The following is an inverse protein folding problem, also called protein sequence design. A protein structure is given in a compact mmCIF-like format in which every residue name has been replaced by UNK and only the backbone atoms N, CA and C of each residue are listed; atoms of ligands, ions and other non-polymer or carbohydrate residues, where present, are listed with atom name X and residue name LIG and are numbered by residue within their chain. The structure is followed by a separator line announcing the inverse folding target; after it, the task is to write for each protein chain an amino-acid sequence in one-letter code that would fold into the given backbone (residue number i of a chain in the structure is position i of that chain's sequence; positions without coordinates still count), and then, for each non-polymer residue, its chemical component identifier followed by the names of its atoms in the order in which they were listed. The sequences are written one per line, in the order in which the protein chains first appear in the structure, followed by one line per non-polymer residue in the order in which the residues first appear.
data_IF_345705888318
#
_entry.id   IF_345705888318
#
_cell.length_a   1.000
_cell.length_b   1.000
_cell.length_c   1.000
_cell.angle_alpha   90.00
_cell.angle_beta   90.00
_cell.angle_gamma   90.00
#
_symmetry.space_group_name_H-M   'P 1'
#
loop_
_entity.id
_entity.type
_entity.pdbx_description
1 polymer ?
#
# COMPACT_ATOMS: atom_id res chain seq x y z
N UNK A 1 19.73 -6.58 9.00
CA UNK A 1 20.31 -5.78 7.60
C UNK A 1 20.64 -4.29 8.01
N UNK A 2 19.96 -3.83 9.61
CA UNK A 2 19.61 -2.42 9.65
C UNK A 2 21.16 -2.96 11.23
N UNK A 3 22.20 -2.81 11.04
CA UNK A 3 23.04 -3.15 12.17
C UNK A 3 23.44 -1.37 13.44
N UNK A 4 23.06 -0.55 13.04
CA UNK A 4 23.55 0.98 13.13
C UNK A 4 22.23 1.45 14.15
N UNK A 5 21.74 0.20 14.76
CA UNK A 5 20.36 0.76 15.82
C UNK A 5 19.94 0.02 16.04
N UNK A 6 19.42 -0.27 17.74
CA UNK A 6 18.72 -1.10 18.37
C UNK A 6 17.57 -1.49 18.54
N UNK A 7 17.07 -2.68 18.98
CA UNK A 7 15.48 -2.57 18.87
C UNK A 7 15.01 -1.85 20.51
N UNK A 8 13.94 -1.70 20.50
CA UNK A 8 12.56 -1.58 19.75
C UNK A 8 12.78 -0.73 18.56
N UNK A 9 13.87 0.55 18.96
CA UNK A 9 13.81 1.72 18.42
C UNK A 9 14.18 1.93 17.12
N UNK A 10 14.62 0.69 16.61
CA UNK A 10 14.52 0.38 14.85
C UNK A 10 13.07 -0.31 14.39
N UNK A 11 12.59 -0.89 14.87
CA UNK A 11 11.18 -1.66 14.70
C UNK A 11 10.46 -0.40 15.00
N UNK A 12 9.97 0.78 15.57
CA UNK A 12 9.20 1.82 16.23
C UNK A 12 9.43 2.37 14.37
N UNK A 13 11.11 2.65 13.91
CA UNK A 13 10.82 3.51 13.26
C UNK A 13 10.46 3.59 11.59
N UNK A 14 10.34 2.19 11.56
CA UNK A 14 10.39 1.07 10.37
C UNK A 14 8.77 1.31 10.17
N UNK A 15 8.28 1.19 11.41
CA UNK A 15 6.19 1.07 11.37
C UNK A 15 6.00 2.58 10.85
N UNK A 16 6.84 3.51 12.44
CA UNK A 16 6.33 4.85 12.03
C UNK A 16 6.28 5.57 10.55
N UNK A 17 7.69 5.04 10.18
CA UNK A 17 7.66 5.52 7.91
C UNK A 17 7.35 4.68 7.36
N UNK A 18 6.76 3.68 7.71
CA UNK A 18 5.40 2.59 6.94
C UNK A 18 4.11 3.25 6.63
N UNK A 19 3.52 3.60 8.06
CA UNK A 19 2.54 4.02 8.88
C UNK A 19 2.39 5.41 7.30
N UNK A 20 3.57 6.52 7.66
CA UNK A 20 3.24 7.83 7.00
C UNK A 20 3.70 7.89 5.52
N UNK A 21 4.46 6.75 4.75
CA UNK A 21 4.64 6.07 3.60
C UNK A 21 2.62 5.80 2.75
N UNK A 22 2.35 5.38 4.07
CA UNK A 22 1.11 4.33 3.26
C UNK A 22 0.23 5.88 3.45
N UNK A 23 0.08 6.61 4.83
CA UNK A 23 -0.72 8.02 4.61
C UNK A 23 -0.46 8.69 3.74
N UNK A 24 0.91 9.25 3.41
CA UNK A 24 0.87 9.76 2.17
C UNK A 24 0.29 9.17 0.61
N UNK A 25 0.34 8.00 0.68
CA UNK A 25 0.30 7.33 -0.41
C UNK A 25 -1.60 7.16 -0.47
N UNK A 26 -2.14 7.40 0.33
CA UNK A 26 -3.75 7.84 0.33
C UNK A 26 -4.33 9.12 0.07
N UNK A 27 -3.41 10.18 0.37
CA UNK A 27 -3.90 11.31 0.12
C UNK A 27 -3.16 11.89 -1.36
N UNK A 28 -2.10 11.27 -1.73
CA UNK A 28 -1.69 11.59 -3.34
C UNK A 28 -2.46 10.43 -4.22
N UNK A 29 -2.69 11.49 -5.59
CA UNK A 29 -3.23 10.36 -6.69
C UNK A 29 -2.03 9.41 -6.95
N UNK A 30 -2.92 8.06 -6.92
CA UNK A 30 -2.14 7.02 -7.68
C UNK A 30 -1.28 7.40 -8.88
N UNK A 31 0.17 6.44 -9.47
CA UNK A 31 1.21 7.12 -10.16
C UNK A 31 0.33 6.83 -11.47
N UNK A 32 -0.71 5.74 -11.99
CA UNK A 32 -1.30 5.35 -12.48
C UNK A 32 -1.70 6.69 -13.38
N UNK A 33 -2.86 7.58 -12.32
CA UNK A 33 -3.93 8.64 -12.65
C UNK A 33 -3.05 9.46 -12.62
N UNK A 34 -1.54 9.81 -12.30
CA UNK A 34 -0.78 11.18 -12.05
C UNK A 34 -0.37 10.95 -13.25
N UNK A 35 0.31 9.77 -14.27
CA UNK A 35 0.44 9.67 -15.13
C UNK A 35 -0.03 9.86 -16.11
N UNK A 36 -1.34 9.30 -16.90
CA UNK A 36 -2.48 9.77 -17.17
C UNK A 36 -2.85 11.16 -17.43
N UNK A 37 -3.17 12.20 -16.13
CA UNK A 37 -3.25 13.25 -15.87
C UNK A 37 -2.09 14.33 -16.53
N UNK A 38 -0.77 13.54 -16.58
CA UNK A 38 0.22 14.65 -17.44
C UNK A 38 0.26 14.45 -19.38
N UNK A 39 -0.08 13.13 -19.09
CA UNK A 39 -0.37 13.09 -20.56
C UNK A 39 -1.81 13.87 -21.22
N UNK A 40 -2.72 13.88 -20.34
CA UNK A 40 -3.90 14.66 -20.54
C UNK A 40 -3.04 16.16 -21.52
N UNK A 41 -2.54 16.66 -20.20
CA UNK A 41 -2.12 17.89 -20.23
C UNK A 41 -1.10 18.31 -21.38
N UNK A 42 -0.51 17.51 -21.44
CA UNK A 42 0.31 17.39 -22.86
C UNK A 42 -0.39 17.24 -24.02
N UNK A 43 -1.35 16.41 -24.22
CA UNK A 43 -2.03 16.41 -25.12
C UNK A 43 -2.67 17.62 -25.52
N UNK A 44 -3.36 18.07 -24.42
CA UNK A 44 -4.35 19.73 -24.72
C UNK A 44 -2.95 20.97 -24.84
N UNK A 45 -2.20 20.67 -24.53
CA UNK A 45 -1.18 22.03 -24.75
C UNK A 45 -0.94 21.29 -26.35
N UNK A 46 -0.78 20.69 -27.03
CA UNK A 46 -0.35 20.10 -28.46
C UNK A 46 -1.84 20.71 -29.08
N UNK A 47 -2.84 20.26 -28.66
CA UNK A 47 -4.53 20.99 -29.30
C UNK A 47 -4.43 22.31 -29.50
N UNK A 48 -3.71 22.90 -28.22
CA UNK A 48 -3.99 24.51 -28.44
C UNK A 48 -3.18 24.91 -29.09
N UNK A 49 -1.73 24.43 -29.56
CA UNK A 49 -0.64 25.12 -30.47
C UNK A 49 -1.54 24.29 -31.80
N UNK A 50 -2.08 22.99 -32.26
CA UNK A 50 -2.71 23.07 -33.74
C UNK A 50 -4.08 23.67 -33.95
N UNK A 51 -4.97 24.38 -32.83
CA UNK A 51 -5.69 24.94 -33.01
C UNK A 51 -5.71 26.33 -33.56
N UNK A 52 -4.05 27.13 -33.73
CA UNK A 52 -3.62 28.27 -34.28
C UNK A 52 -2.93 27.70 -35.76
N UNK A 53 -3.03 27.00 -35.86
CA UNK A 53 -3.20 26.60 -37.49
C UNK A 53 -3.49 26.20 -37.99
N UNK A 54 -3.88 26.81 -39.80
CA UNK A 54 -4.43 26.71 -40.81
C UNK A 54 -4.20 26.19 -41.68
N UNK A 55 -3.23 25.26 -41.54
CA UNK A 55 -3.08 24.25 -42.88
C UNK A 55 -3.70 22.85 -42.40
N UNK A 56 -3.80 22.47 -43.70
CA UNK A 56 -4.60 20.90 -43.71
C UNK A 56 -3.90 19.69 -42.65
N UNK A 57 -2.75 19.54 -42.98
CA UNK A 57 -1.99 18.25 -41.96
C UNK A 57 -2.61 18.67 -40.44
N UNK A 58 -2.26 19.85 -39.98
CA UNK A 58 -2.42 20.47 -38.83
C UNK A 58 -4.05 20.02 -38.29
N UNK A 59 -4.59 20.27 -39.45
CA UNK A 59 -6.61 19.98 -38.88
C UNK A 59 -6.40 18.61 -39.04
N UNK A 60 -6.04 17.98 -39.91
CA UNK A 60 -5.97 16.55 -40.17
C UNK A 60 -5.50 15.37 -38.47
N UNK A 61 -4.33 16.18 -38.29
CA UNK A 61 -3.91 15.61 -36.45
C UNK A 61 -4.76 16.03 -35.70
N UNK A 62 -5.59 17.51 -35.44
CA UNK A 62 -5.93 18.15 -34.69
C UNK A 62 -7.67 17.07 -34.04
N UNK A 63 -7.47 16.61 -35.78
CA UNK A 63 -8.94 15.44 -35.15
C UNK A 63 -8.54 14.72 -34.52
N UNK A 64 -7.41 13.92 -34.94
CA UNK A 64 -7.09 12.45 -34.21
C UNK A 64 -6.67 12.70 -32.67
N UNK A 65 -5.85 13.94 -32.39
CA UNK A 65 -5.56 13.87 -31.22
C UNK A 65 -6.84 14.59 -30.52
N UNK A 66 -7.67 14.89 -30.81
CA UNK A 66 -8.88 15.51 -30.00
C UNK A 66 -9.97 13.67 -29.43
N UNK A 67 -9.76 13.06 -31.10
CA UNK A 67 -10.30 11.63 -30.37
C UNK A 67 -9.76 10.87 -29.17
N UNK A 68 -8.02 10.62 -29.48
CA UNK A 68 -6.96 10.18 -28.84
C UNK A 68 -7.44 10.83 -26.93
N UNK A 69 -7.25 12.26 -26.86
CA UNK A 69 -7.97 12.67 -25.64
C UNK A 69 -8.72 12.53 -25.29
N UNK A 70 -10.20 12.65 -26.21
CA UNK A 70 -11.41 11.90 -25.44
C UNK A 70 -11.65 11.03 -24.67
N UNK A 71 -10.66 9.68 -25.33
CA UNK A 71 -10.75 8.36 -24.71
C UNK A 71 -9.91 8.43 -23.21
N UNK A 72 -8.84 8.71 -23.58
CA UNK A 72 -7.47 9.11 -22.46
C UNK A 72 -8.59 9.87 -21.33
N UNK A 73 -9.20 10.98 -21.62
CA UNK A 73 -10.01 11.31 -20.39
C UNK A 73 -11.22 10.86 -20.08
N UNK A 74 -11.80 9.71 -21.00
CA UNK A 74 -12.59 8.90 -20.29
C UNK A 74 -12.01 7.71 -19.36
N UNK A 75 -11.08 7.26 -19.54
CA UNK A 75 -10.56 6.43 -18.89
C UNK A 75 -9.95 6.65 -17.62
N UNK A 76 -9.52 7.91 -17.93
CA UNK A 76 -9.20 8.79 -16.46
C UNK A 76 -10.04 9.38 -15.49
N UNK A 77 -11.09 9.35 -16.14
CA UNK A 77 -12.81 9.75 -15.23
C UNK A 77 -13.04 8.31 -14.67
N UNK A 78 -13.03 7.37 -15.29
CA UNK A 78 -13.62 6.11 -15.12
C UNK A 78 -12.45 5.59 -13.70
N UNK A 79 -11.39 5.62 -14.01
CA UNK A 79 -10.55 5.10 -12.94
C UNK A 79 -10.58 5.73 -11.70
N UNK A 80 -10.24 7.38 -11.61
CA UNK A 80 -10.69 7.97 -11.18
C UNK A 80 -11.83 7.93 -10.13
N UNK A 81 -13.13 7.79 -10.55
CA UNK A 81 -13.89 7.72 -10.06
C UNK A 81 -14.15 6.65 -9.31
N UNK A 82 -13.51 5.34 -9.55
CA UNK A 82 -13.01 4.44 -8.77
C UNK A 82 -12.05 4.29 -7.62
N UNK A 83 -11.21 4.78 -8.08
CA UNK A 83 -10.11 5.38 -7.04
C UNK A 83 -10.64 6.56 -5.50
N UNK A 84 -11.64 7.23 -6.24
CA UNK A 84 -12.21 8.36 -5.28
C UNK A 84 -13.32 7.34 -4.53
N UNK A 85 -14.28 6.37 -4.93
CA UNK A 85 -14.62 5.17 -4.30
C UNK A 85 -14.13 4.73 -3.25
N UNK A 86 -12.85 3.86 -4.00
CA UNK A 86 -12.18 3.29 -3.03
C UNK A 86 -11.57 3.84 -1.75
N UNK A 87 -11.06 5.06 -1.90
CA UNK A 87 -10.44 6.48 -1.29
C UNK A 87 -11.66 6.58 0.23
N UNK A 88 -13.09 6.52 -0.54
CA UNK A 88 -14.19 7.18 0.47
C UNK A 88 -14.51 6.01 1.63
N UNK A 89 -14.28 4.74 1.07
CA UNK A 89 -14.81 3.77 1.62
C UNK A 89 -13.49 3.19 2.92
N UNK A 90 -12.15 3.35 2.42
CA UNK A 90 -11.47 3.40 3.58
C UNK A 90 -11.32 4.73 4.37
N UNK A 91 -11.69 5.73 3.86
CA UNK A 91 -12.04 7.12 5.11
C UNK A 91 -12.82 6.76 5.87
N UNK A 92 -14.47 6.18 5.45
CA UNK A 92 -15.07 5.52 6.49
C UNK A 92 -14.89 4.97 7.32
N UNK A 93 -14.22 3.40 7.29
CA UNK A 93 -13.70 2.81 7.93
C UNK A 93 -12.64 3.23 9.13
N UNK A 94 -12.03 4.25 8.36
CA UNK A 94 -10.85 4.58 9.65
C UNK A 94 -11.82 5.57 10.30
N UNK A 95 -13.00 6.34 9.75
CA UNK A 95 -13.39 7.34 10.99
C UNK A 95 -14.11 6.41 12.20
N UNK A 96 -14.52 4.95 11.64
CA UNK A 96 -15.88 3.93 12.35
C UNK A 96 -14.56 3.52 13.97
N UNK A 97 -13.42 3.37 13.09
CA UNK A 97 -12.56 2.50 14.27
C UNK A 97 -11.86 3.93 15.13
N UNK A 98 -11.99 4.85 15.05
CA UNK A 98 -11.21 6.40 15.39
C UNK A 98 -12.37 6.25 16.74
N UNK A 99 -14.18 6.61 16.15
CA UNK A 99 -14.89 6.81 17.06
C UNK A 99 -14.72 5.32 17.48
N UNK A 100 -15.03 4.42 17.43
CA UNK A 100 -14.71 2.81 18.50
C UNK A 100 -13.56 2.86 19.51
N UNK A 101 -12.59 3.70 19.61
CA UNK A 101 -11.36 3.91 20.33
C UNK A 101 -11.85 4.70 21.26
N UNK A 102 -11.91 6.53 20.61
CA UNK A 102 -12.69 7.21 21.14
C UNK A 102 -13.80 6.55 22.13
N UNK A 103 -14.92 6.07 21.91
CA UNK A 103 -16.06 5.30 22.42
C UNK A 103 -15.24 4.32 23.54
N UNK A 104 -14.60 3.60 23.36
CA UNK A 104 -13.72 2.74 24.46
C UNK A 104 -13.05 3.33 25.43
N UNK A 105 -12.45 4.82 25.30
CA UNK A 105 -11.58 5.57 26.22
C UNK A 105 -12.80 6.28 27.06
N UNK A 106 -13.95 6.43 26.25
CA UNK A 106 -15.15 7.58 27.06
C UNK A 106 -15.76 6.18 28.36
N UNK A 107 -15.91 5.34 27.83
CA UNK A 107 -16.22 3.73 28.91
C UNK A 107 -15.11 3.81 30.34
N UNK A 108 -13.73 3.84 29.89
CA UNK A 108 -12.95 3.62 30.77
C UNK A 108 -12.75 4.75 31.94
N UNK A 109 -13.10 6.10 30.86
CA UNK A 109 -12.94 7.39 31.85
C UNK A 109 -14.50 7.17 32.96
N UNK A 110 -16.19 6.99 32.31
CA UNK A 110 -16.82 6.76 32.77
C UNK A 110 -17.25 5.66 33.75
N UNK A 111 -16.15 4.71 33.73
CA UNK A 111 -16.07 3.09 34.87
C UNK A 111 -15.25 4.29 35.97
N UNK A 112 -14.08 4.64 35.78
CA UNK A 112 -13.37 5.05 36.74
C UNK A 112 -13.76 6.71 37.66
N UNK A 113 -14.94 7.20 36.92
CA UNK A 113 -15.63 7.95 37.39
C UNK A 113 -17.04 7.82 38.28
N UNK A 114 -17.55 6.63 37.84
CA UNK A 114 -18.01 5.70 39.07
C UNK A 114 -19.40 5.85 38.29
N UNK A 115 -19.72 6.36 36.84
CA UNK A 115 -20.74 6.48 35.89
C UNK A 115 -20.80 5.58 35.42
N UNK A 116 -21.98 4.79 36.42
CA UNK A 116 -22.01 3.20 36.04
C UNK A 116 -22.94 3.17 34.71
N UNK A 117 -23.95 4.54 34.82
CA UNK A 117 -25.50 4.19 34.13
C UNK A 117 -24.55 5.09 32.29
N UNK A 118 -23.55 6.12 32.38
CA UNK A 118 -23.00 6.05 31.11
C UNK A 118 -22.10 5.06 30.67
N UNK A 119 -21.54 5.05 31.13
CA UNK A 119 -20.82 3.55 30.79
C UNK A 119 -21.31 2.11 30.37
N UNK A 120 -22.55 1.95 31.01
CA UNK A 120 -23.54 0.84 30.63
C UNK A 120 -23.89 0.76 29.12
N UNK A 121 -24.70 2.24 29.20
CA UNK A 121 -25.55 3.02 28.07
C UNK A 121 -24.21 2.72 26.60
N UNK A 122 -22.95 2.83 26.64
CA UNK A 122 -22.17 3.35 25.85
C UNK A 122 -21.80 1.91 25.71
N UNK A 123 -21.28 0.58 26.32
CA UNK A 123 -20.75 -0.46 26.45
C UNK A 123 -21.67 -1.64 26.06
N UNK A 124 -22.81 -1.21 26.27
CA UNK A 124 -24.18 -2.33 25.73
C UNK A 124 -25.32 -2.17 24.53
N UNK A 125 -24.97 -0.52 24.53
CA UNK A 125 -26.17 -0.05 23.70
C UNK A 125 -25.51 0.49 22.22
N UNK A 126 -24.45 1.45 22.45
CA UNK A 126 -23.35 2.67 21.27
C UNK A 126 -22.77 2.04 20.63
N UNK A 127 -21.57 1.46 21.51
CA UNK A 127 -20.66 0.18 21.28
C UNK A 127 -20.65 -0.93 20.06
N UNK A 128 -22.04 -1.62 20.62
CA UNK A 128 -22.01 -2.94 19.91
C UNK A 128 -22.96 -2.66 18.26
N UNK A 129 -23.48 -0.94 18.43
CA UNK A 129 -24.64 -0.56 17.10
C UNK A 129 -23.39 -0.09 16.25
N UNK A 130 -21.73 0.07 16.92
CA UNK A 130 -20.81 0.65 16.37
C UNK A 130 -20.35 -0.47 15.36
N UNK A 131 -19.92 -1.63 16.37
CA UNK A 131 -18.93 -2.49 15.84
C UNK A 131 -19.87 -3.25 14.61
N UNK A 132 -21.26 -3.30 14.83
CA UNK A 132 -21.86 -4.14 13.79
C UNK A 132 -21.82 -3.67 12.57
N UNK A 133 -21.97 -2.21 12.70
CA UNK A 133 -21.97 -0.97 11.49
C UNK A 133 -20.14 -0.82 10.84
N UNK A 134 -18.99 -1.23 11.45
CA UNK A 134 -17.67 -1.68 11.53
C UNK A 134 -17.34 -2.85 10.66
N UNK A 135 -18.24 -3.96 10.87
CA UNK A 135 -18.31 -5.42 10.22
C UNK A 135 -18.65 -5.43 9.15
N UNK A 136 -19.95 -4.47 9.03
CA UNK A 136 -20.68 -4.44 7.54
C UNK A 136 -19.99 -3.71 7.19
N UNK A 137 -18.98 -2.74 6.94
CA UNK A 137 -18.02 -1.74 6.18
C UNK A 137 -16.61 -2.73 5.45
N UNK A 138 -15.86 -3.48 6.94
CA UNK A 138 -15.25 -4.39 6.61
C UNK A 138 -15.41 -5.21 5.22
N UNK A 139 -16.70 -6.15 5.60
CA UNK A 139 -17.01 -7.04 5.08
C UNK A 139 -16.92 -6.57 3.32
N UNK A 140 -17.64 -5.20 3.27
CA UNK A 140 -17.49 -4.44 1.67
C UNK A 140 -16.74 -4.11 1.29
N UNK A 141 -15.57 -3.95 1.79
CA UNK A 141 -14.24 -3.58 1.50
C UNK A 141 -13.19 -4.82 1.18
N UNK A 142 -13.23 -5.46 2.15
CA UNK A 142 -12.67 -7.25 1.78
C UNK A 142 -13.16 -8.08 0.71
N UNK A 143 -14.63 -7.98 0.28
CA UNK A 143 -15.22 -8.25 -1.09
C UNK A 143 -15.02 -7.23 -2.25
N UNK A 144 -14.92 -5.93 -1.97
CA UNK A 144 -14.27 -5.49 -2.86
C UNK A 144 -13.02 -5.43 -3.48
N UNK A 145 -12.32 -5.85 -4.80
CA UNK A 145 -10.91 -5.55 -4.82
C UNK A 145 -10.37 -4.36 -4.81
N UNK A 146 -9.77 -3.62 -4.26
CA UNK A 146 -8.97 -2.78 -3.53
C UNK A 146 -7.68 -2.79 -4.48
N UNK A 147 -7.57 -2.54 -5.87
CA UNK A 147 -6.79 -2.47 -6.52
C UNK A 147 -5.90 -1.20 -6.75
N UNK A 148 -6.01 0.20 -6.04
CA UNK A 148 -5.76 1.25 -6.04
C UNK A 148 -5.45 1.90 -4.98
N UNK A 149 -5.76 1.40 -3.88
CA UNK A 149 -5.76 1.87 -3.11
C UNK A 149 -5.16 0.85 -1.41
N UNK A 150 -3.88 1.09 -0.62
CA UNK A 150 -3.36 -0.02 0.08
C UNK A 150 -3.72 0.61 1.95
N UNK A 151 -4.18 0.12 2.61
CA UNK A 151 -4.25 0.45 3.99
C UNK A 151 -3.48 -0.17 4.42
N UNK A 152 -3.12 -1.42 4.42
CA UNK A 152 -2.52 -1.78 5.28
C UNK A 152 -0.75 -1.95 5.54
N UNK A 153 -0.16 -1.69 6.19
CA UNK A 153 1.27 -2.17 6.29
C UNK A 153 1.41 -3.64 6.63
N UNK A 154 1.75 -3.86 5.60
CA UNK A 154 2.43 -5.27 4.98
C UNK A 154 3.54 -5.48 5.12
N UNK A 155 4.37 -6.83 5.09
CA UNK A 155 5.91 -7.10 5.12
C UNK A 155 6.95 -6.16 3.75
N UNK A 156 5.85 -5.91 2.91
CA UNK A 156 6.02 -5.54 1.55
C UNK A 156 6.99 -3.98 1.61
N UNK A 157 6.12 -3.33 2.51
CA UNK A 157 6.21 -1.95 2.62
C UNK A 157 7.15 -2.09 3.65
N UNK A 158 7.52 -2.43 4.48
CA UNK A 158 8.36 -2.66 5.46
C UNK A 158 9.64 -2.70 4.79
N UNK A 159 10.16 -4.28 3.78
CA UNK A 159 10.75 -3.84 2.80
C UNK A 159 10.80 -3.39 2.40
N UNK A 160 10.55 -2.33 1.68
CA UNK A 160 10.68 -0.92 1.17
C UNK A 160 11.11 0.03 1.52
N UNK A 161 11.31 -0.40 2.96
CA UNK A 161 11.96 1.02 3.67
C UNK A 161 13.15 0.73 3.73
N UNK A 162 13.51 -0.91 4.15
CA UNK A 162 14.29 -0.91 4.33
C UNK A 162 15.49 -1.50 3.07
N UNK A 163 14.76 -1.58 2.35
CA UNK A 163 15.58 -1.33 1.01
C UNK A 163 16.00 -0.13 0.76
N UNK A 164 15.16 0.92 0.80
CA UNK A 164 15.90 2.56 0.42
C UNK A 164 16.71 3.07 1.82
N UNK A 165 16.97 2.71 3.08
CA UNK A 165 18.09 2.37 3.73
C UNK A 165 19.23 1.96 3.51
N UNK A 166 18.99 0.56 3.28
CA UNK A 166 19.95 0.07 3.51
C UNK A 166 20.93 -0.38 1.65
N UNK A 167 20.42 -0.34 1.12
CA UNK A 167 19.83 -0.51 -0.55
C UNK A 167 20.49 -1.91 -0.82
N UNK A 168 19.47 -2.80 -0.52
CA UNK A 168 19.04 -4.23 -0.36
C UNK A 168 17.90 -4.55 -1.09
N UNK A 169 18.07 -4.84 -2.57
CA UNK A 169 16.81 -5.23 -3.44
C UNK A 169 15.65 -6.04 -2.08
N UNK A 170 14.21 -5.34 -2.08
CA UNK A 170 13.29 -5.68 -1.82
C UNK A 170 13.17 -6.98 -1.69
N UNK A 171 13.41 -7.85 -3.31
CA UNK A 171 12.94 -9.44 -4.00
C UNK A 171 14.51 -10.34 -2.53
N UNK A 172 15.56 -9.37 -2.25
CA UNK A 172 16.36 -10.64 -0.93
C UNK A 172 15.45 -10.34 0.53
N UNK A 173 14.60 -9.17 0.54
CA UNK A 173 14.58 -8.85 1.99
C UNK A 173 13.28 -9.93 2.31
N UNK A 174 12.14 -9.48 1.40
CA UNK A 174 10.71 -10.28 1.50
C UNK A 174 11.33 -12.39 1.11
N UNK A 175 12.55 -12.54 0.80
CA UNK A 175 12.68 -14.30 0.54
C UNK A 175 12.80 -14.48 1.55
N UNK A 176 12.06 -15.98 1.84
CA UNK A 176 11.60 -16.45 2.95
C UNK A 176 13.15 -17.34 3.25
N UNK A 177 13.55 -17.31 4.76
CA UNK A 177 14.57 -18.25 5.11
C UNK A 177 14.85 -19.48 4.99
N UNK A 178 13.57 -20.08 4.77
CA UNK A 178 13.10 -21.35 4.13
C UNK A 178 13.64 -21.26 2.91
N UNK A 179 13.29 -20.26 1.58
CA UNK A 179 13.48 -20.77 0.36
C UNK A 179 14.93 -20.76 -0.14
N UNK A 180 16.14 -19.24 0.91
CA UNK A 180 17.40 -19.11 0.69
C UNK A 180 17.96 -20.54 1.16
N UNK A 181 17.24 -20.99 1.88
CA UNK A 181 18.00 -22.57 2.42
C UNK A 181 17.67 -23.65 1.65
N UNK A 182 16.70 -23.72 1.32
CA UNK A 182 16.69 -24.69 -0.25
C UNK A 182 17.34 -24.52 -1.53
N UNK A 183 17.75 -23.36 -2.06
CA UNK A 183 18.26 -22.88 -2.95
C UNK A 183 19.83 -22.62 -2.62
N UNK A 184 20.36 -22.78 -1.46
CA UNK A 184 21.60 -22.89 -0.38
C UNK A 184 22.40 -23.12 -1.40
N UNK A 185 22.37 -24.38 -2.31
CA UNK A 185 23.58 -25.44 -3.08
C UNK A 185 24.03 -24.03 -4.41
N UNK A 186 22.76 -23.72 -4.94
CA UNK A 186 22.95 -22.98 -6.14
C UNK A 186 23.80 -21.77 -6.20
N UNK A 187 23.40 -21.25 -4.76
CA UNK A 187 24.24 -20.04 -4.36
C UNK A 187 25.30 -20.20 -3.89
N UNK A 188 25.83 -21.08 -3.29
CA UNK A 188 26.89 -21.56 -3.42
C UNK A 188 27.70 -21.52 -4.53
N UNK A 189 27.09 -22.51 -5.51
CA UNK A 189 28.09 -22.61 -7.15
C UNK A 189 28.05 -21.47 -7.44
N UNK A 190 27.40 -20.18 -7.63
CA UNK A 190 27.82 -19.58 -8.11
C UNK A 190 28.84 -18.81 -7.84
N UNK A 191 29.77 -19.11 -6.41
CA UNK A 191 31.03 -18.67 -6.03
C UNK A 191 31.68 -19.43 -5.48
N UNK A 192 31.45 -20.81 -5.48
CA UNK A 192 32.80 -21.72 -5.25
C UNK A 192 32.83 -22.41 -6.90
N UNK A 193 33.83 -22.61 -7.64
CA UNK A 193 33.89 -23.45 -8.74
C UNK A 193 34.19 -24.81 -8.34
N UNK A 194 33.44 -25.95 -8.90
CA UNK A 194 33.89 -27.23 -8.05
C UNK A 194 33.57 -27.25 -7.02
N UNK A 195 33.84 -28.44 -6.08
CA UNK A 195 33.61 -28.94 -4.75
C UNK A 195 32.54 -29.19 -4.39
N UNK A 196 31.75 -29.89 -5.49
CA UNK A 196 30.30 -30.00 -5.80
C UNK A 196 29.62 -31.01 -4.36
N UNK A 197 30.24 -32.02 -4.37
CA UNK A 197 30.17 -32.82 -2.91
C UNK A 197 30.47 -32.54 -1.36
N UNK A 198 31.23 -31.10 -1.45
CA UNK A 198 31.63 -30.36 -0.49
C UNK A 198 30.31 -29.50 0.10
N UNK A 199 30.06 -28.66 -1.21
CA UNK A 199 28.63 -28.06 -1.35
C UNK A 199 27.48 -28.62 -0.58
N UNK A 200 27.10 -30.12 -1.60
CA UNK A 200 25.85 -30.45 -1.22
C UNK A 200 26.04 -31.11 0.51
N UNK A 201 27.33 -31.07 1.45
CA UNK A 201 27.37 -32.05 2.70
C UNK A 201 27.09 -30.94 3.18
N UNK A 202 27.31 -29.53 3.21
CA UNK A 202 27.43 -28.48 3.88
C UNK A 202 25.56 -27.76 3.69
N UNK A 203 25.39 -27.47 2.34
CA UNK A 203 23.78 -27.84 2.42
C UNK A 203 22.87 -28.31 3.19
N UNK A 204 23.61 -29.99 3.13
CA UNK A 204 22.43 -30.54 3.44
C UNK A 204 22.45 -30.43 5.72
N UNK A 205 23.46 -30.33 6.04
CA UNK A 205 24.14 -30.10 7.57
C UNK A 205 23.34 -28.81 8.21
N UNK A 206 23.11 -27.40 6.94
CA UNK A 206 22.46 -26.02 7.30
C UNK A 206 20.67 -26.71 7.48
N UNK A 207 20.67 -27.11 6.54
CA UNK A 207 19.09 -27.74 6.34
C UNK A 207 18.74 -28.49 7.25
N UNK A 208 19.40 -29.69 7.60
CA UNK A 208 19.20 -30.19 8.98
C UNK A 208 19.06 -29.64 10.19
N UNK A 209 20.03 -28.37 10.13
CA UNK A 209 19.76 -27.54 11.69
C UNK A 209 19.17 -26.37 11.78
N UNK A 210 17.69 -26.28 10.61
CA UNK A 210 17.12 -25.75 10.65
C UNK A 210 15.76 -25.95 10.27
N UNK A 211 15.78 -27.52 10.08
CA UNK A 211 14.83 -28.51 10.48
C UNK A 211 14.23 -28.90 11.68
#
# INVERSE_FOLDING_TARGET
YITDRFLPDKAIDLVDEACAMIKTELDSLPAELDEMQRHIMQMEIEETALKKEDDRISKERLADLQKELAELKDQFNTKKAQWDNEKASVDKLSKLREERDRMNNEIQIAEREGDYEKAGRLKYSELPALEKQLAQEEDKVGESDLSLVHEKVSEEEIARIISRWTGIPVAKLTESERNKTLHLDEELHKRVIGQDEGVTKVTEAIIRSKA
#
